data_IF_187372385648
#
_entry.id   IF_187372385648
#
_cell.length_a   1.000
_cell.length_b   1.000
_cell.length_c   1.000
_cell.angle_alpha   90.00
_cell.angle_beta   90.00
_cell.angle_gamma   90.00
#
_symmetry.space_group_name_H-M   'P 1'
#
loop_
_entity.id
_entity.type
_entity.pdbx_description
1 polymer ?
#
# COMPACT_ATOMS: atom_id res chain seq x y z
N UNK A 1 41.02 19.94 0.64
CA UNK A 1 39.71 20.17 1.52
C UNK A 1 38.77 18.77 1.42
N UNK A 2 38.79 18.21 2.46
CA UNK A 2 37.82 16.73 3.09
C UNK A 2 36.38 17.52 3.24
N UNK A 3 35.69 17.29 2.50
CA UNK A 3 34.41 17.24 2.63
C UNK A 3 33.67 16.08 3.83
N UNK A 4 33.97 16.53 4.87
CA UNK A 4 32.65 15.62 5.79
C UNK A 4 31.42 15.74 5.35
N UNK A 5 31.76 14.64 4.60
CA UNK A 5 29.66 14.03 4.84
C UNK A 5 29.03 13.75 6.01
N UNK A 6 28.23 14.95 6.80
CA UNK A 6 27.40 14.12 7.23
C UNK A 6 26.59 13.24 7.03
N UNK A 7 26.80 12.19 7.08
CA UNK A 7 25.58 11.24 7.05
C UNK A 7 24.58 11.37 8.15
N UNK A 8 23.32 11.93 7.35
CA UNK A 8 22.08 12.30 8.52
C UNK A 8 22.20 10.34 8.89
N UNK A 9 22.01 10.44 9.84
CA UNK A 9 21.86 8.59 10.28
C UNK A 9 19.81 8.57 10.54
N UNK A 10 19.66 8.22 9.36
CA UNK A 10 18.14 7.68 9.46
C UNK A 10 17.48 7.24 10.56
N UNK A 11 16.38 7.41 10.87
CA UNK A 11 15.82 7.28 12.09
C UNK A 11 15.54 6.18 11.86
N UNK A 12 14.66 5.35 11.12
CA UNK A 12 14.67 3.73 10.62
C UNK A 12 14.96 3.15 9.50
N UNK A 13 14.66 1.99 9.64
CA UNK A 13 15.04 1.47 8.64
C UNK A 13 14.02 0.17 7.81
N UNK A 14 13.46 0.42 7.00
CA UNK A 14 12.69 -0.62 6.40
C UNK A 14 13.49 -1.83 5.79
N UNK A 15 13.54 -2.68 6.37
CA UNK A 15 14.53 -4.21 6.56
C UNK A 15 13.58 -5.33 5.17
N UNK A 16 12.37 -5.11 5.63
CA UNK A 16 11.69 -5.96 4.65
C UNK A 16 10.22 -5.36 3.92
N UNK A 17 9.93 -5.33 2.92
CA UNK A 17 8.71 -4.73 2.43
C UNK A 17 8.44 -5.31 1.20
N UNK A 18 7.67 -6.91 1.85
CA UNK A 18 7.06 -7.38 0.42
C UNK A 18 5.52 -7.69 0.42
N UNK A 19 5.54 -7.59 -1.08
CA UNK A 19 4.15 -6.89 -1.24
C UNK A 19 3.96 -8.26 -2.57
N UNK A 20 2.65 -9.60 -2.29
CA UNK A 20 1.88 -10.32 -2.64
C UNK A 20 1.09 -9.80 -3.34
N UNK A 21 0.49 -9.37 -4.83
CA UNK A 21 -0.59 -8.75 -5.40
C UNK A 21 -1.20 -10.11 -6.02
N UNK A 22 -1.96 -10.48 -5.61
CA UNK A 22 -3.34 -11.57 -6.87
C UNK A 22 -4.38 -11.14 -6.97
N UNK A 23 -4.23 -11.14 -8.32
CA UNK A 23 -5.60 -10.69 -9.12
C UNK A 23 -6.55 -11.79 -9.44
N UNK A 24 -7.79 -12.13 -9.46
CA UNK A 24 -8.75 -12.80 -10.03
C UNK A 24 -9.02 -11.92 -11.27
N UNK A 25 -10.18 -13.27 -12.13
CA UNK A 25 -10.72 -12.44 -13.17
C UNK A 25 -11.69 -11.32 -13.46
N UNK A 26 -12.28 -11.18 -12.09
CA UNK A 26 -13.45 -10.64 -11.79
C UNK A 26 -12.39 -8.83 -11.79
N UNK A 27 -11.07 -8.99 -11.56
CA UNK A 27 -10.46 -7.66 -11.28
C UNK A 27 -10.45 -7.53 -10.13
N UNK A 28 -10.84 -8.39 -8.58
CA UNK A 28 -10.38 -8.25 -7.59
C UNK A 28 -8.83 -8.38 -7.00
N UNK A 29 -8.57 -7.97 -6.20
CA UNK A 29 -7.14 -7.50 -5.42
C UNK A 29 -7.13 -8.49 -4.33
N UNK A 30 -6.36 -9.12 -4.32
CA UNK A 30 -5.81 -9.90 -2.65
C UNK A 30 -4.24 -9.27 -2.25
N UNK A 31 -3.86 -8.49 -1.83
CA UNK A 31 -2.60 -7.44 -1.26
C UNK A 31 -2.57 -8.24 0.10
N UNK A 32 -1.21 -9.07 -0.14
CA UNK A 32 -0.48 -9.56 1.16
C UNK A 32 0.88 -8.85 1.12
N UNK A 33 0.79 -7.93 2.61
CA UNK A 33 1.67 -7.39 2.93
C UNK A 33 3.09 -7.89 3.71
N UNK A 34 4.63 -8.01 3.95
CA UNK A 34 5.18 -8.41 5.25
C UNK A 34 6.14 -7.24 5.13
N UNK A 35 6.09 -6.89 6.31
CA UNK A 35 6.65 -5.59 6.67
C UNK A 35 7.52 -5.93 8.19
N UNK A 36 9.03 -5.15 8.00
CA UNK A 36 9.75 -4.85 8.78
C UNK A 36 10.81 -3.95 9.12
N UNK A 37 10.28 -2.99 10.43
CA UNK A 37 10.87 -1.93 10.39
C UNK A 37 12.53 -1.83 11.55
N UNK A 38 13.06 -1.45 11.29
CA UNK A 38 14.05 -0.89 12.32
C UNK A 38 13.86 0.29 12.88
N UNK A 39 13.62 0.69 14.09
CA UNK A 39 13.74 1.75 15.23
C UNK A 39 14.91 2.21 15.36
N UNK A 40 15.78 3.42 14.94
CA UNK A 40 16.87 3.79 15.18
C UNK A 40 16.88 4.91 16.27
N UNK A 41 15.51 5.47 16.33
CA UNK A 41 15.55 6.64 17.39
C UNK A 41 14.22 6.65 17.81
N UNK A 42 14.02 7.20 19.08
CA UNK A 42 12.76 7.94 19.90
C UNK A 42 11.75 8.31 18.17
N UNK A 43 12.25 9.04 17.68
CA UNK A 43 11.27 9.61 16.83
C UNK A 43 10.42 8.74 15.47
N UNK A 44 11.59 7.73 15.80
CA UNK A 44 10.88 6.00 15.25
C UNK A 44 9.94 5.87 15.94
N UNK A 45 10.09 5.50 17.06
CA UNK A 45 9.16 5.10 17.81
C UNK A 45 7.56 5.54 18.21
N UNK A 46 7.87 7.43 18.02
CA UNK A 46 6.66 7.90 17.76
C UNK A 46 6.05 7.68 16.43
N UNK A 47 6.64 7.58 15.47
CA UNK A 47 6.35 7.82 14.35
C UNK A 47 5.54 5.92 14.02
N UNK A 48 6.20 4.79 14.37
CA UNK A 48 5.43 3.76 13.92
C UNK A 48 5.07 2.94 15.36
N UNK A 49 4.94 3.45 16.35
CA UNK A 49 4.25 2.89 17.66
C UNK A 49 2.66 2.46 17.24
N UNK A 50 2.19 3.22 16.65
CA UNK A 50 0.96 2.96 16.24
C UNK A 50 0.99 3.02 14.43
N UNK A 51 0.60 1.76 13.83
CA UNK A 51 0.91 1.70 12.79
C UNK A 51 -0.70 2.02 12.16
N UNK A 52 -0.95 2.67 10.63
CA UNK A 52 -2.00 3.00 10.46
C UNK A 52 -2.39 2.84 8.90
N UNK A 53 -2.88 1.51 8.60
CA UNK A 53 -3.50 1.26 7.34
C UNK A 53 -4.61 1.57 7.02
N UNK A 54 -4.94 2.53 6.09
CA UNK A 54 -6.11 3.29 5.50
C UNK A 54 -6.96 2.78 4.52
N UNK A 55 -8.01 2.03 4.13
CA UNK A 55 -8.96 1.72 3.02
C UNK A 55 -10.34 1.63 3.20
N UNK A 56 -11.07 1.84 1.66
CA UNK A 56 -12.23 1.85 1.68
C UNK A 56 -13.07 0.66 2.07
N UNK A 57 -13.71 1.22 3.08
CA UNK A 57 -14.78 -0.35 3.86
C UNK A 57 -15.95 -0.84 2.78
N UNK A 58 -16.23 0.11 1.39
CA UNK A 58 -16.98 -0.18 0.80
C UNK A 58 -16.70 -1.28 -0.30
N UNK A 59 -15.27 -1.35 -0.65
CA UNK A 59 -14.62 -1.67 -1.93
C UNK A 59 -13.59 -2.96 -0.99
N UNK A 60 -13.16 -2.58 0.60
CA UNK A 60 -12.06 -3.72 0.65
C UNK A 60 -11.98 -4.21 2.51
N UNK A 61 -11.45 -4.84 2.87
CA UNK A 61 -11.43 -5.32 4.36
C UNK A 61 -9.67 -5.22 4.13
N UNK A 62 -9.47 -5.23 5.62
CA UNK A 62 -7.96 -5.25 5.88
C UNK A 62 -8.25 -6.44 7.17
N UNK A 63 -7.16 -7.47 7.06
CA UNK A 63 -7.10 -8.05 8.08
C UNK A 63 -5.61 -8.04 8.80
N UNK A 64 -5.10 -7.91 9.86
CA UNK A 64 -4.12 -7.82 10.58
C UNK A 64 -3.42 -9.86 10.65
N UNK A 65 -2.46 -10.30 9.97
CA UNK A 65 -2.30 -11.50 10.18
C UNK A 65 -1.21 -11.60 11.67
N UNK A 66 -0.16 -10.95 11.30
CA UNK A 66 0.82 -10.96 12.87
C UNK A 66 1.35 -9.35 12.80
N UNK A 67 1.35 -9.10 14.31
CA UNK A 67 1.83 -7.72 14.49
C UNK A 67 2.77 -8.13 15.45
N UNK A 68 3.93 -7.68 15.60
CA UNK A 68 4.88 -8.19 16.80
C UNK A 68 6.16 -7.06 17.19
N UNK A 69 6.65 -6.67 17.98
CA UNK A 69 7.66 -5.79 18.22
C UNK A 69 9.02 -7.10 18.85
N UNK A 70 9.98 -6.98 17.90
CA UNK A 70 11.17 -7.66 18.10
C UNK A 70 12.09 -7.00 18.75
N UNK A 71 12.53 -7.41 19.78
CA UNK A 71 13.83 -6.54 20.63
C UNK A 71 15.14 -6.78 20.19
N UNK A 72 16.05 -5.97 20.31
CA UNK A 72 17.30 -6.50 20.18
C UNK A 72 17.90 -7.40 20.43
N UNK A 73 17.51 -7.74 21.66
CA UNK A 73 18.05 -9.23 21.88
C UNK A 73 17.65 -10.12 21.50
N UNK A 74 16.32 -10.05 20.08
CA UNK A 74 15.48 -11.16 19.47
C UNK A 74 14.51 -11.25 20.05
N UNK A 75 14.02 -11.35 21.46
CA UNK A 75 12.96 -11.71 21.99
C UNK A 75 11.70 -11.07 21.44
N UNK A 76 10.66 -11.46 21.30
CA UNK A 76 9.26 -10.79 20.59
C UNK A 76 8.40 -10.84 21.78
N UNK A 77 7.33 -9.82 21.08
CA UNK A 77 6.14 -9.66 21.91
C UNK A 77 4.96 -9.02 20.97
N UNK A 78 4.21 -10.22 21.48
CA UNK A 78 3.14 -10.00 19.98
C UNK A 78 2.03 -9.03 20.47
N UNK A 79 1.58 -8.15 19.32
CA UNK A 79 0.19 -7.60 18.96
C UNK A 79 -1.11 -8.13 20.24
N UNK A 80 -1.50 -8.07 21.43
CA UNK A 80 -2.94 -8.38 21.51
C UNK A 80 -3.82 -7.89 20.48
N UNK A 81 -4.33 -8.94 19.59
CA UNK A 81 -5.53 -8.58 18.69
C UNK A 81 -7.05 -7.78 19.58
N UNK A 82 -7.24 -7.70 20.72
CA UNK A 82 -7.91 -7.00 21.14
C UNK A 82 -7.88 -5.78 21.74
N UNK A 83 -6.25 -5.41 22.68
CA UNK A 83 -6.16 -4.16 23.04
C UNK A 83 -5.66 -3.68 22.18
N UNK A 84 -4.56 -4.06 21.26
CA UNK A 84 -3.53 -3.51 20.25
C UNK A 84 -4.31 -3.03 18.64
N UNK A 85 -4.93 -3.68 18.47
CA UNK A 85 -5.65 -3.86 16.87
C UNK A 85 -6.82 -3.45 17.22
N UNK A 86 -7.03 -1.92 16.10
CA UNK A 86 -8.58 -0.99 15.90
C UNK A 86 -8.69 -1.04 14.62
N UNK A 87 -9.91 -0.62 14.47
CA UNK A 87 -10.92 -0.41 13.58
C UNK A 87 -11.44 0.99 13.53
N UNK A 88 -11.35 1.80 12.76
CA UNK A 88 -12.64 2.96 12.89
C UNK A 88 -12.88 3.77 11.91
N UNK A 89 -14.01 4.76 11.47
CA UNK A 89 -13.89 5.26 10.29
C UNK A 89 -12.74 6.83 10.40
N UNK A 90 -12.36 6.90 9.40
CA UNK A 90 -11.16 8.11 8.75
C UNK A 90 -12.20 9.27 9.48
N UNK A 91 -11.12 10.09 9.83
CA UNK A 91 -12.50 11.49 10.18
C UNK A 91 -12.87 11.97 8.94
N UNK A 92 -12.17 11.94 8.05
CA UNK A 92 -13.03 12.56 6.89
C UNK A 92 -14.30 11.72 6.45
N UNK A 93 -14.72 10.71 7.04
CA UNK A 93 -15.67 9.53 6.29
C UNK A 93 -16.92 9.93 7.81
N UNK A 94 -16.12 10.62 9.02
CA UNK A 94 -16.97 10.91 9.74
C UNK A 94 -17.63 12.30 9.93
N UNK A 95 -16.82 13.08 9.16
CA UNK A 95 -16.70 14.54 8.61
C UNK A 95 -18.29 14.68 7.44
N UNK A 96 -17.99 13.62 6.38
CA UNK A 96 -19.13 13.49 5.09
C UNK A 96 -19.06 12.12 4.51
N UNK A 97 -20.12 11.26 5.72
CA UNK A 97 -20.20 9.64 5.66
C UNK A 97 -20.66 9.45 4.03
N UNK A 98 -21.42 10.51 3.38
CA UNK A 98 -22.06 10.64 1.90
C UNK A 98 -20.88 10.43 0.65
N UNK A 99 -19.95 10.38 1.11
CA UNK A 99 -18.91 10.41 0.32
C UNK A 99 -17.38 10.13 0.32
N UNK A 100 -17.40 9.41 1.82
CA UNK A 100 -16.28 8.57 2.05
C UNK A 100 -16.47 7.44 2.92
N UNK A 101 -16.24 6.09 2.62
CA UNK A 101 -16.31 5.03 3.43
C UNK A 101 -14.72 4.22 3.62
N UNK A 102 -14.20 5.44 4.10
CA UNK A 102 -12.33 5.22 4.66
C UNK A 102 -12.63 4.81 5.78
N UNK A 103 -12.23 3.79 6.39
CA UNK A 103 -11.20 3.31 7.62
C UNK A 103 -10.35 3.38 8.01
N UNK A 104 -9.92 3.23 8.91
CA UNK A 104 -8.60 2.88 9.38
C UNK A 104 -7.88 2.08 10.89
N UNK A 105 -7.34 0.99 10.13
CA UNK A 105 -6.61 -0.42 10.78
C UNK A 105 -5.98 0.35 11.45
N UNK A 106 -5.64 0.24 12.89
CA UNK A 106 -4.81 0.79 13.55
C UNK A 106 -4.08 -0.32 14.51
N UNK A 107 -3.18 -0.39 14.66
CA UNK A 107 -2.04 -1.27 15.14
C UNK A 107 -0.87 -0.86 15.66
N UNK A 108 -0.89 -0.80 17.29
CA UNK A 108 -0.60 -0.49 18.52
C UNK A 108 0.53 -1.22 19.10
N UNK A 109 2.30 -1.26 18.70
CA UNK A 109 3.30 -2.07 19.01
C UNK A 109 3.14 -1.97 20.64
N UNK A 110 3.49 -2.78 21.60
CA UNK A 110 3.76 -2.58 22.80
C UNK A 110 4.78 -2.76 22.99
N UNK A 111 5.74 -2.35 24.34
CA UNK A 111 7.09 -2.08 24.81
C UNK A 111 8.26 -1.90 23.40
N UNK A 112 7.61 -0.89 22.81
CA UNK A 112 8.99 -0.50 21.83
C UNK A 112 10.31 0.41 22.18
N UNK A 113 11.46 0.02 22.33
CA UNK A 113 12.56 0.86 22.59
C UNK A 113 13.23 0.87 21.21
N UNK A 114 14.19 2.01 21.71
CA UNK A 114 15.13 2.15 20.44
C UNK A 114 16.23 0.92 20.54
N UNK A 115 16.35 0.75 19.32
CA UNK A 115 17.13 -0.42 18.42
C UNK A 115 16.00 -1.57 18.19
N UNK A 116 14.81 -1.82 18.33
CA UNK A 116 14.06 -2.49 18.41
C UNK A 116 13.21 -2.69 16.93
N UNK A 117 12.33 -3.75 16.07
CA UNK A 117 11.63 -3.71 15.24
C UNK A 117 10.21 -3.91 14.91
N UNK A 118 9.50 -3.24 14.57
CA UNK A 118 8.06 -4.13 14.11
C UNK A 118 7.98 -4.88 13.43
N UNK A 119 7.48 -5.95 13.33
CA UNK A 119 6.72 -7.21 12.11
C UNK A 119 5.84 -6.53 11.96
N UNK A 120 4.78 -6.80 10.75
CA UNK A 120 3.38 -6.43 10.43
C UNK A 120 3.16 -7.37 9.52
N UNK A 121 2.48 -8.46 9.57
CA UNK A 121 1.73 -9.09 8.31
C UNK A 121 0.51 -8.80 8.04
N UNK A 122 0.37 -8.23 7.30
CA UNK A 122 -1.45 -8.04 7.09
C UNK A 122 -2.07 -8.69 5.44
N UNK A 123 -3.36 -8.69 5.38
CA UNK A 123 -3.88 -8.71 4.02
C UNK A 123 -4.99 -7.54 3.72
N UNK A 124 -4.65 -7.16 2.52
CA UNK A 124 -6.03 -6.07 1.99
C UNK A 124 -6.49 -7.14 0.76
N UNK A 125 -7.87 -7.26 1.17
CA UNK A 125 -8.62 -8.03 0.16
C UNK A 125 -9.72 -7.29 -0.69
N UNK A 126 -10.06 -6.73 -1.64
CA UNK A 126 -11.08 -6.27 -2.33
C UNK A 126 -12.03 -7.19 -2.07
N UNK A 127 -13.80 -6.74 -1.34
CA UNK A 127 -14.49 -7.20 -1.54
C UNK A 127 -15.82 -6.68 -2.89
N UNK A 128 -15.40 -5.87 -3.14
CA UNK A 128 -15.88 -5.28 -4.12
C UNK A 128 -14.92 -4.84 -5.41
N UNK A 129 -15.52 -4.73 -6.69
CA UNK A 129 -14.66 -3.72 -7.60
C UNK A 129 -15.60 -2.53 -7.99
N UNK A 130 -14.90 -1.18 -8.08
CA UNK A 130 -15.40 -0.23 -8.84
C UNK A 130 -15.55 -0.32 -10.37
N UNK A 131 -14.76 -1.32 -11.22
CA UNK A 131 -15.45 -1.92 -12.20
C UNK A 131 -15.22 -3.04 -12.51
N UNK A 132 -16.16 -3.69 -13.00
CA UNK A 132 -15.63 -5.16 -12.66
C UNK A 132 -14.95 -5.89 -13.82
N UNK A 133 -14.19 -6.82 -13.70
CA UNK A 133 -13.02 -7.05 -15.01
C UNK A 133 -11.96 -6.16 -14.83
N UNK A 134 -11.91 -5.08 -13.46
CA UNK A 134 -10.57 -4.31 -14.29
C UNK A 134 -10.25 -4.36 -12.65
N UNK A 135 -8.26 -3.38 -12.94
CA UNK A 135 -8.19 -3.49 -11.36
C UNK A 135 -7.14 -2.49 -12.14
N UNK A 136 -6.70 -1.73 -10.66
CA UNK A 136 -5.64 -0.68 -11.10
C UNK A 136 -4.43 -0.82 -9.56
N UNK A 137 -3.44 -0.90 -9.27
CA UNK A 137 -2.41 -1.05 -8.38
C UNK A 137 -1.29 -0.09 -8.51
N UNK A 138 -1.03 0.97 -7.20
CA UNK A 138 -0.02 1.57 -7.49
C UNK A 138 0.82 1.54 -6.22
N UNK A 139 1.84 1.06 -5.87
CA UNK A 139 2.44 0.92 -4.79
C UNK A 139 4.30 2.09 -5.11
N UNK A 140 4.52 3.18 -4.04
CA UNK A 140 5.39 3.90 -4.26
C UNK A 140 6.36 3.56 -3.61
N UNK A 141 7.62 3.43 -3.61
CA UNK A 141 8.92 3.51 -2.88
C UNK A 141 9.29 4.72 -2.69
N UNK A 142 9.23 5.66 -1.39
CA UNK A 142 10.26 7.37 -1.84
C UNK A 142 11.63 6.86 -1.13
N UNK A 143 12.54 7.35 -2.22
CA UNK A 143 13.78 7.23 -2.31
C UNK A 143 14.25 7.96 -1.02
N UNK A 144 13.54 8.89 -0.34
CA UNK A 144 13.42 9.50 1.01
C UNK A 144 13.74 8.07 2.07
N UNK A 145 13.51 7.26 2.08
CA UNK A 145 13.21 6.38 2.69
C UNK A 145 14.51 5.10 2.72
N UNK A 146 14.80 4.75 3.79
CA UNK A 146 15.82 3.25 3.65
C UNK A 146 15.36 2.03 3.58
N UNK A 147 15.41 1.46 2.50
CA UNK A 147 14.99 0.00 1.90
C UNK A 147 16.18 -0.97 1.65
N UNK A 148 16.65 -1.73 2.48
CA UNK A 148 17.16 -3.39 2.41
C UNK A 148 16.49 -3.90 1.62
N UNK A 149 15.10 -3.91 1.52
CA UNK A 149 14.78 -4.86 0.55
C UNK A 149 13.16 -4.92 0.62
N UNK A 150 12.53 -4.06 -0.98
CA UNK A 150 11.13 -3.88 -1.26
C UNK A 150 10.84 -5.17 -2.39
N UNK A 151 9.72 -5.69 -2.39
CA UNK A 151 9.51 -6.69 -3.38
C UNK A 151 7.84 -6.26 -3.78
N UNK A 152 8.04 -6.79 -4.95
CA UNK A 152 6.42 -6.82 -5.68
C UNK A 152 6.33 -7.93 -6.43
N UNK A 153 5.38 -9.00 -5.82
CA UNK A 153 5.08 -10.26 -7.06
C UNK A 153 3.83 -9.62 -7.28
N UNK A 154 3.69 -9.65 -8.63
CA UNK A 154 2.27 -9.31 -9.25
C UNK A 154 1.99 -11.06 -9.48
N UNK A 155 0.53 -11.62 -9.63
CA UNK A 155 0.16 -12.58 -9.90
C UNK A 155 -1.70 -12.18 -10.52
N UNK A 156 -1.53 -12.69 -11.73
CA UNK A 156 -2.61 -12.33 -12.86
C UNK A 156 -2.78 -14.00 -13.15
N UNK A 157 -4.41 -14.03 -13.81
CA UNK A 157 -4.70 -14.91 -14.67
C UNK A 157 -3.72 -14.52 -15.81
N UNK A 158 -3.29 -15.59 -16.69
CA UNK A 158 -1.80 -15.36 -17.59
C UNK A 158 -2.46 -14.88 -19.13
N UNK A 159 -3.52 -15.45 -19.20
CA UNK A 159 -4.07 -14.37 -20.02
C UNK A 159 -5.10 -12.88 -20.20
N UNK A 160 -5.01 -12.64 -19.12
CA UNK A 160 -5.14 -10.96 -18.51
C UNK A 160 -4.08 -9.94 -19.21
N UNK A 161 -4.36 -9.27 -20.20
CA UNK A 161 -3.46 -7.94 -20.72
C UNK A 161 -3.56 -7.11 -19.17
N UNK A 162 -1.96 -7.11 -18.78
CA UNK A 162 -1.85 -6.08 -17.52
C UNK A 162 -0.51 -5.35 -18.27
N UNK A 163 -0.61 -3.70 -18.19
CA UNK A 163 0.50 -2.77 -18.48
C UNK A 163 0.95 -2.61 -17.23
N UNK A 164 2.47 -2.48 -17.23
CA UNK A 164 3.25 -2.24 -16.06
C UNK A 164 3.79 -1.30 -16.20
N UNK A 165 4.18 -0.44 -14.98
CA UNK A 165 5.45 0.73 -15.00
C UNK A 165 6.22 0.33 -13.70
N UNK A 166 7.24 -0.32 -14.00
CA UNK A 166 8.14 -0.45 -12.66
C UNK A 166 9.19 0.14 -12.26
N UNK A 167 9.29 1.84 -12.65
CA UNK A 167 10.32 2.61 -12.62
C UNK A 167 11.14 2.32 -11.28
N UNK A 168 12.55 2.58 -11.65
CA UNK A 168 13.44 2.75 -10.35
C UNK A 168 13.19 1.10 -10.02
N UNK A 169 13.02 0.20 -9.88
CA UNK A 169 12.40 -1.34 -10.03
C UNK A 169 13.53 -2.41 -10.66
N UNK A 170 13.75 -3.47 -10.24
CA UNK A 170 14.71 -4.05 -11.25
C UNK A 170 13.62 -5.69 -11.81
N UNK A 171 13.15 -5.98 -12.74
CA UNK A 171 12.51 -7.24 -12.82
C UNK A 171 13.38 -8.57 -12.28
N UNK A 172 12.66 -9.34 -11.62
CA UNK A 172 13.72 -10.40 -10.77
C UNK A 172 12.84 -11.70 -11.41
N UNK A 173 11.69 -12.18 -11.57
CA UNK A 173 11.03 -13.15 -12.30
C UNK A 173 9.72 -12.62 -12.90
N UNK A 174 9.60 -13.46 -14.07
CA UNK A 174 8.53 -13.66 -14.77
C UNK A 174 8.00 -15.00 -15.26
N UNK A 175 7.22 -15.44 -14.78
CA UNK A 175 7.16 -16.93 -15.25
C UNK A 175 5.54 -17.48 -14.85
N UNK A 176 4.88 -18.31 -16.39
CA UNK A 176 3.78 -18.06 -16.27
C UNK A 176 3.77 -20.66 -15.84
N UNK A 177 2.49 -20.19 -14.95
CA UNK A 177 2.21 -22.19 -14.24
C UNK A 177 1.04 -21.74 -13.93
N UNK A 178 0.15 -22.89 -14.34
CA UNK A 178 -0.99 -23.11 -13.96
C UNK A 178 -2.12 -22.41 -14.25
N UNK A 179 -1.93 -21.76 -15.24
CA UNK A 179 -2.59 -20.51 -16.23
C UNK A 179 -2.76 -19.44 -15.02
N UNK A 180 -1.58 -19.24 -14.33
CA UNK A 180 -1.33 -17.79 -13.82
C UNK A 180 0.19 -17.50 -14.49
N UNK A 181 0.07 -15.99 -14.71
CA UNK A 181 1.69 -15.36 -14.80
C UNK A 181 1.88 -14.51 -13.69
N UNK A 182 3.25 -15.27 -12.92
CA UNK A 182 3.60 -14.29 -11.66
C UNK A 182 5.10 -13.69 -12.24
N UNK A 183 4.91 -12.27 -11.76
CA UNK A 183 6.41 -11.66 -11.97
C UNK A 183 6.22 -10.85 -10.85
N UNK A 184 7.85 -10.58 -11.12
CA UNK A 184 8.36 -10.37 -9.49
C UNK A 184 9.51 -8.91 -9.71
N UNK A 185 9.31 -7.91 -9.04
CA UNK A 185 10.13 -6.90 -8.85
C UNK A 185 10.67 -6.49 -7.77
N UNK A 186 12.35 -5.86 -7.62
CA UNK A 186 12.54 -5.92 -6.77
C UNK A 186 13.41 -4.57 -6.38
N UNK A 187 13.24 -3.90 -5.41
CA UNK A 187 14.38 -2.81 -5.16
C UNK A 187 14.92 -2.50 -3.94
N UNK A 188 15.85 -1.64 -3.50
CA UNK A 188 16.76 -1.63 -2.97
C UNK A 188 17.56 -0.21 -2.60
N UNK A 189 17.63 0.41 -1.79
CA UNK A 189 18.35 2.28 -1.73
C UNK A 189 19.10 2.01 -1.99
N UNK A 190 19.98 2.31 -2.98
CA UNK A 190 21.31 2.51 -3.45
C UNK A 190 22.27 2.59 -2.27
N UNK A 191 23.25 2.36 -2.38
CA UNK A 191 24.61 2.62 -1.10
C UNK A 191 24.95 4.08 -1.12
N UNK A 192 24.75 4.82 -2.12
CA UNK A 192 24.79 6.48 -1.55
C UNK A 192 23.63 7.15 -0.44
N UNK A 193 23.20 5.87 0.00
CA UNK A 193 22.03 5.93 0.71
C UNK A 193 20.54 6.79 0.32
N UNK A 194 19.59 6.98 1.41
CA UNK A 194 18.54 7.51 1.31
C UNK A 194 18.77 9.14 0.38
N UNK A 195 17.94 9.62 -0.34
CA UNK A 195 17.29 10.87 -0.98
C UNK A 195 17.57 12.13 0.23
N UNK A 196 18.03 13.26 0.68
CA UNK A 196 17.46 13.90 1.43
C UNK A 196 16.08 14.74 0.68
N UNK A 197 14.80 14.84 1.86
CA UNK A 197 13.69 15.11 1.81
C UNK A 197 14.15 16.90 1.41
N UNK A 198 13.52 17.01 0.01
CA UNK A 198 13.57 18.62 -0.37
C UNK A 198 12.47 19.29 -0.27
N UNK A 199 12.15 20.24 -0.14
CA UNK A 199 10.92 20.76 -0.29
C UNK A 199 10.25 21.37 -1.87
N UNK A 200 9.16 21.05 -2.35
CA UNK A 200 8.46 21.67 -3.64
C UNK A 200 9.27 21.20 -4.58
N UNK A 201 9.74 19.61 -4.37
CA UNK A 201 9.86 18.88 -5.74
C UNK A 201 9.05 18.20 -6.42
N UNK A 202 9.22 17.27 -7.40
CA UNK A 202 8.42 16.62 -7.87
C UNK A 202 7.71 15.74 -7.16
N UNK A 203 6.27 15.12 -7.21
CA UNK A 203 5.84 13.65 -6.66
C UNK A 203 6.53 12.50 -6.09
N UNK A 204 6.94 12.03 -5.65
CA UNK A 204 7.69 10.63 -5.83
C UNK A 204 7.22 9.24 -6.42
N UNK A 205 5.77 9.51 -6.79
CA UNK A 205 5.44 8.75 -8.17
C UNK A 205 5.23 9.23 -9.13
N UNK A 206 5.96 10.14 -9.47
CA UNK A 206 6.73 10.91 -10.63
C UNK A 206 7.87 10.60 -11.34
N UNK A 207 8.62 10.40 -10.62
CA UNK A 207 10.15 9.95 -10.71
C UNK A 207 10.89 8.68 -10.07
N UNK A 208 10.00 8.17 -9.27
CA UNK A 208 10.01 6.87 -8.64
C UNK A 208 10.88 6.38 -7.28
N UNK A 209 11.23 5.53 -7.15
CA UNK A 209 10.77 3.99 -7.55
C UNK A 209 9.33 3.51 -7.12
N UNK A 210 8.77 3.40 -8.28
CA UNK A 210 6.95 3.00 -8.43
C UNK A 210 6.96 1.83 -8.84
N UNK A 211 5.99 1.05 -8.49
CA UNK A 211 5.13 -0.04 -9.26
C UNK A 211 3.69 0.63 -9.34
N UNK A 212 3.48 0.38 -10.81
CA UNK A 212 2.42 0.17 -11.44
C UNK A 212 1.38 -0.43 -12.18
N UNK A 213 0.84 -1.22 -12.29
CA UNK A 213 -0.24 -1.90 -12.73
C UNK A 213 -1.58 -2.37 -12.73
N UNK A 214 -2.34 -2.40 -14.04
CA UNK A 214 -2.94 -2.43 -14.41
C UNK A 214 -3.72 -3.15 -16.24
N UNK A 215 -5.32 -3.18 -15.60
CA UNK A 215 -5.62 -4.26 -17.45
C UNK A 215 -6.26 -3.22 -17.72
N UNK A 216 -6.61 -1.55 -17.70
CA UNK A 216 -6.92 -0.84 -18.32
C UNK A 216 -6.31 -0.26 -19.49
N UNK A 217 -7.00 -0.60 -21.06
CA UNK A 217 -5.91 -0.28 -22.07
C UNK A 217 -5.93 1.70 -22.08
N UNK A 218 -6.62 1.77 -21.27
CA UNK A 218 -5.63 4.05 -21.27
C UNK A 218 -6.91 4.69 -21.04
N UNK A 219 -6.98 5.52 -20.85
CA UNK A 219 -7.84 6.98 -20.52
C UNK A 219 -9.29 6.61 -20.87
N UNK A 220 -9.05 6.30 -22.09
CA UNK A 220 -10.44 6.19 -22.99
C UNK A 220 -11.91 5.20 -22.45
N UNK A 221 -10.94 4.29 -22.17
CA UNK A 221 -11.39 3.04 -21.44
C UNK A 221 -11.84 3.83 -20.13
N UNK A 222 -11.23 3.64 -19.40
CA UNK A 222 -11.54 4.43 -18.04
C UNK A 222 -12.57 5.32 -18.07
N UNK A 223 -12.53 6.17 -18.75
CA UNK A 223 -13.44 7.54 -19.06
C UNK A 223 -14.93 6.83 -19.41
N UNK A 224 -15.05 5.78 -20.46
CA UNK A 224 -16.21 4.88 -20.31
C UNK A 224 -16.44 4.12 -19.39
N UNK A 225 -15.62 3.19 -18.46
CA UNK A 225 -16.31 2.75 -17.20
C UNK A 225 -16.89 4.06 -16.33
N UNK A 226 -16.15 4.61 -15.92
CA UNK A 226 -16.51 5.63 -15.04
C UNK A 226 -17.95 6.20 -15.72
N UNK A 227 -18.09 6.80 -17.12
CA UNK A 227 -19.70 6.90 -17.56
C UNK A 227 -20.49 5.85 -17.69
N UNK A 228 -20.56 4.60 -17.79
CA UNK A 228 -21.56 3.30 -17.52
C UNK A 228 -21.64 3.66 -16.51
N UNK A 229 -20.71 3.96 -15.09
CA UNK A 229 -21.26 3.39 -13.65
C UNK A 229 -22.14 4.86 -13.05
N UNK A 230 -21.99 6.03 -13.86
CA UNK A 230 -22.07 7.37 -13.68
C UNK A 230 -23.71 7.47 -14.25
N UNK A 231 -24.26 6.98 -15.17
CA UNK A 231 -25.11 6.96 -16.14
C UNK A 231 -26.33 6.42 -15.15
N UNK A 232 -26.36 5.27 -14.46
CA UNK A 232 -27.56 4.79 -13.87
C UNK A 232 -27.86 5.57 -12.61
N UNK A 233 -26.70 6.31 -12.21
CA UNK A 233 -26.74 7.18 -10.90
C UNK A 233 -27.66 8.68 -11.27
N UNK A 234 -27.60 9.25 -12.41
CA UNK A 234 -28.61 10.26 -12.94
C UNK A 234 -29.55 10.34 -13.80
N UNK A 235 -30.22 8.38 -13.44
CA UNK A 235 -31.60 8.69 -13.62
C UNK A 235 -32.21 9.03 -12.72
N UNK A 236 -33.13 10.45 -12.99
CA UNK A 236 -34.26 11.01 -12.01
C UNK A 236 -35.27 9.98 -11.39
N UNK A 237 -34.80 9.59 -10.26
CA UNK A 237 -36.28 8.59 -9.97
C UNK A 237 -37.52 9.53 -9.61
N UNK A 238 -38.57 8.79 -9.38
CA UNK A 238 -39.99 9.65 -9.73
C UNK A 238 -40.11 10.71 -8.32
N UNK A 239 -39.36 10.68 -7.11
CA UNK A 239 -39.11 11.36 -5.79
C UNK A 239 -38.91 12.28 -6.27
N UNK A 240 -37.63 12.34 -7.24
CA UNK A 240 -36.33 13.99 -7.53
C UNK A 240 -37.60 14.78 -8.74
N UNK A 241 -38.20 13.74 -9.70
CA UNK A 241 -39.12 14.87 -10.03
C UNK A 241 -40.33 15.60 -9.73
N UNK A 242 -41.03 15.02 -8.77
CA UNK A 242 -42.10 15.35 -7.72
C UNK A 242 -41.58 16.50 -7.14
N UNK A 243 -40.07 16.72 -6.36
CA UNK A 243 -39.67 17.34 -5.86
C UNK A 243 -39.46 19.27 -6.56
N UNK A 244 -39.36 18.46 -8.00
CA UNK A 244 -39.21 19.76 -9.12
C UNK A 244 -40.24 20.37 -9.54
N UNK A 245 -41.07 19.50 -9.75
CA UNK A 245 -43.20 20.36 -9.66
C UNK A 245 -43.30 21.08 -8.45
#
# INVERSE_FOLDING_TARGET
MLQLSIAFAADYRIERCDNLITVDPSGKRVIKVDLSIKLLTDAAIARFGQYVLSYNAQFAKVDVNSAQTVHADGSTVSVDAAQGIFDRPAPVAIAAPQFSAEHLRIVTFPALAKGDSIRLSYTLADTDTLFPGKFSVQLSFPPIEDYRSANVTLDTPDDMPVAIDARGMHQSADASRDGRRLRSYHYETPPSGPLDEQANTVAWTDIGPVFIASNFSGYAEIAHAYHIRAFDQQQQDDAIRQLAN
#
